data_IF_580866569514
#
_entry.id   IF_580866569514
#
_cell.length_a   1.000
_cell.length_b   1.000
_cell.length_c   1.000
_cell.angle_alpha   90.00
_cell.angle_beta   90.00
_cell.angle_gamma   90.00
#
_symmetry.space_group_name_H-M   'P 1'
#
loop_
_entity.id
_entity.type
_entity.pdbx_description
1 polymer ?
#
# COMPACT_ATOMS: atom_id res chain seq x y z
N UNK A 1 -3.24 -11.84 1.57
CA UNK A 1 -2.34 -11.26 1.24
C UNK A 1 -0.61 -11.22 1.17
N UNK A 2 -0.41 -10.85 2.42
CA UNK A 2 1.29 -10.94 3.19
C UNK A 2 1.47 -12.15 3.20
N UNK A 3 0.79 -13.29 3.70
CA UNK A 3 1.27 -14.42 4.07
C UNK A 3 1.51 -15.69 2.64
N UNK A 4 0.38 -15.32 1.78
CA UNK A 4 0.82 -15.99 0.59
C UNK A 4 -0.40 -16.94 0.59
N UNK A 5 -0.89 -17.53 1.60
CA UNK A 5 -1.72 -18.30 2.25
C UNK A 5 -2.89 -19.14 1.11
N UNK A 6 -3.26 -17.82 0.30
CA UNK A 6 -4.13 -18.04 -1.49
C UNK A 6 -3.34 -19.02 -2.84
N UNK A 7 -2.28 -18.70 -2.46
CA UNK A 7 -1.04 -19.38 -3.15
C UNK A 7 -0.43 -17.98 -4.26
N UNK A 8 -1.36 -16.70 -4.17
CA UNK A 8 -0.29 -15.67 -4.22
C UNK A 8 -0.24 -14.48 -3.07
N UNK A 9 0.86 -13.60 -3.49
CA UNK A 9 0.51 -12.61 -2.26
C UNK A 9 1.72 -11.77 -2.50
N UNK A 10 2.63 -10.63 -1.56
CA UNK A 10 2.85 -9.48 -1.85
C UNK A 10 4.86 -9.73 -1.95
N UNK A 11 4.78 -11.16 -1.61
CA UNK A 11 6.18 -11.26 -1.59
C UNK A 11 6.84 -11.27 -3.25
N UNK A 12 7.79 -10.69 -3.52
CA UNK A 12 8.51 -10.23 -4.94
C UNK A 12 7.86 -9.61 -5.53
N UNK A 13 6.76 -9.17 -5.39
CA UNK A 13 6.34 -8.01 -5.96
C UNK A 13 6.78 -6.47 -5.68
N UNK A 14 6.52 -5.54 -6.02
CA UNK A 14 7.89 -4.20 -6.05
C UNK A 14 6.50 -3.10 -6.34
N UNK A 15 7.21 -2.02 -5.02
CA UNK A 15 7.05 -0.17 -5.64
C UNK A 15 6.85 0.04 -7.13
N UNK A 16 5.97 0.09 -7.86
CA UNK A 16 6.16 0.06 -9.45
C UNK A 16 5.64 1.99 -9.90
N UNK A 17 4.84 2.60 -8.31
CA UNK A 17 5.08 4.30 -8.74
C UNK A 17 5.54 4.88 -7.42
N UNK A 18 6.38 5.50 -7.48
CA UNK A 18 6.35 6.26 -6.81
C UNK A 18 6.82 7.57 -6.79
N UNK A 19 5.72 8.86 -6.17
CA UNK A 19 5.82 10.46 -6.34
C UNK A 19 6.07 10.76 -4.77
N UNK A 20 7.27 11.64 -4.81
CA UNK A 20 7.80 12.17 -3.45
C UNK A 20 7.08 13.25 -3.41
N UNK A 21 6.88 13.52 -1.68
CA UNK A 21 5.68 14.24 -1.01
C UNK A 21 4.38 13.74 -1.74
N UNK A 22 4.40 12.40 -1.80
CA UNK A 22 2.68 11.96 -2.00
C UNK A 22 2.56 10.87 -1.56
N UNK A 23 2.83 9.54 -2.54
CA UNK A 23 3.29 8.54 -2.38
C UNK A 23 3.92 7.11 -2.80
N UNK A 24 4.09 6.39 -2.37
CA UNK A 24 4.72 4.75 -2.34
C UNK A 24 3.69 3.70 -3.00
N UNK A 25 3.93 3.82 -3.87
CA UNK A 25 2.52 2.83 -4.38
C UNK A 25 2.89 1.20 -4.92
N UNK A 26 2.40 0.34 -4.83
CA UNK A 26 3.04 -1.26 -4.62
C UNK A 26 1.99 -1.94 -4.86
N UNK A 27 1.92 -3.54 -4.60
CA UNK A 27 1.20 -4.68 -4.49
C UNK A 27 0.37 -4.79 -5.98
N UNK A 28 0.79 -4.68 -7.26
CA UNK A 28 0.44 -5.22 -8.38
C UNK A 28 1.34 -6.36 -8.27
N UNK A 29 0.90 -7.50 -8.01
CA UNK A 29 1.39 -8.94 -7.64
C UNK A 29 1.17 -9.91 -8.85
N UNK A 30 0.09 -9.50 -9.96
CA UNK A 30 0.38 -9.89 -11.49
C UNK A 30 1.44 -9.52 -12.46
N UNK A 31 1.28 -8.29 -12.56
CA UNK A 31 2.15 -7.56 -13.90
C UNK A 31 2.90 -6.71 -13.18
N UNK A 32 3.04 -6.16 -12.01
CA UNK A 32 4.23 -5.43 -11.81
C UNK A 32 4.00 -3.90 -12.35
N UNK A 33 3.64 -3.70 -12.80
CA UNK A 33 3.55 -2.04 -13.65
C UNK A 33 2.48 -1.11 -13.62
N UNK A 34 1.43 -1.54 -12.35
CA UNK A 34 0.15 -1.06 -12.13
C UNK A 34 -1.56 -1.23 -12.83
N UNK A 35 -1.24 -2.43 -13.69
CA UNK A 35 -2.01 -2.77 -14.60
C UNK A 35 -2.92 -3.73 -14.55
N UNK A 36 -2.15 -4.73 -13.25
CA UNK A 36 -2.83 -6.18 -12.42
C UNK A 36 -2.91 -5.58 -11.30
N UNK A 37 -3.19 -6.76 -10.47
CA UNK A 37 -3.57 -7.24 -8.76
C UNK A 37 -4.53 -7.86 -8.96
N UNK A 38 -5.12 -8.72 -7.88
CA UNK A 38 -6.23 -9.41 -7.30
C UNK A 38 -6.57 -9.37 -6.56
N UNK A 39 -7.27 -9.70 -6.05
CA UNK A 39 -8.38 -9.70 -4.27
C UNK A 39 -8.26 -11.26 -3.71
N UNK A 40 -8.40 -11.33 -2.51
CA UNK A 40 -8.68 -12.88 -2.25
C UNK A 40 -10.58 -13.16 -2.79
N UNK A 41 -11.07 -12.36 -3.37
CA UNK A 41 -12.36 -12.38 -3.34
C UNK A 41 -13.03 -11.94 -4.84
N UNK A 42 -11.70 -11.93 -5.32
CA UNK A 42 -11.70 -12.24 -7.45
C UNK A 42 -10.98 -10.42 -8.08
N UNK A 43 -11.27 -10.33 -8.77
CA UNK A 43 -10.42 -9.33 -9.52
C UNK A 43 -10.69 -7.95 -9.00
N UNK A 44 -11.81 -7.41 -8.53
CA UNK A 44 -12.16 -6.37 -7.67
C UNK A 44 -13.12 -6.35 -6.44
N UNK A 45 -13.15 -5.50 -5.92
CA UNK A 45 -14.22 -5.62 -4.74
C UNK A 45 -14.47 -3.98 -4.20
N UNK A 46 -15.37 -3.86 -3.29
CA UNK A 46 -15.85 -2.57 -2.98
C UNK A 46 -15.10 -1.53 -1.86
N UNK A 47 -15.46 -0.83 -2.04
CA UNK A 47 -14.85 0.72 -0.92
C UNK A 47 -15.82 0.06 0.01
N UNK A 48 -15.15 -0.27 1.55
CA UNK A 48 -15.62 -1.10 2.64
C UNK A 48 -16.16 0.53 3.59
N UNK A 49 -15.29 1.54 3.28
CA UNK A 49 -16.07 2.69 4.14
C UNK A 49 -14.58 3.56 3.35
N UNK A 50 -15.16 4.99 4.01
CA UNK A 50 -14.25 6.08 4.10
C UNK A 50 -13.78 7.16 5.07
N UNK A 51 -14.07 6.49 6.44
CA UNK A 51 -14.40 7.00 7.78
C UNK A 51 -12.71 7.63 8.24
N UNK A 52 -11.95 7.17 7.89
CA UNK A 52 -10.63 8.21 7.77
C UNK A 52 -9.48 8.52 6.51
N UNK A 53 -9.86 9.51 7.15
CA UNK A 53 -8.95 10.30 5.71
C UNK A 53 -7.45 10.30 6.13
N UNK A 54 -7.21 10.95 5.01
CA UNK A 54 -5.46 11.06 4.55
C UNK A 54 -4.95 11.99 5.05
N UNK A 55 -4.64 12.44 6.87
CA UNK A 55 -4.23 13.47 7.46
C UNK A 55 -2.86 13.82 7.42
N UNK A 56 -2.19 12.30 7.05
CA UNK A 56 -0.52 12.80 7.18
C UNK A 56 -0.15 11.93 6.40
N UNK A 57 1.55 11.54 7.14
CA UNK A 57 2.69 10.30 6.17
C UNK A 57 2.01 9.39 6.63
N UNK A 58 2.75 8.09 6.74
CA UNK A 58 2.48 6.60 7.09
C UNK A 58 1.43 5.92 6.76
N UNK A 59 -0.21 6.88 6.42
CA UNK A 59 -1.42 6.15 5.99
C UNK A 59 -0.85 5.00 5.18
N UNK A 60 -1.88 4.14 5.46
CA UNK A 60 -1.53 2.75 4.21
C UNK A 60 -3.10 2.62 3.78
N UNK A 61 -3.53 2.85 2.29
CA UNK A 61 -4.66 3.18 1.73
C UNK A 61 -4.61 2.31 0.43
N UNK A 62 -5.46 1.95 -0.35
CA UNK A 62 -6.14 0.94 -1.16
C UNK A 62 -5.86 1.79 -2.49
N UNK A 63 -5.21 1.87 -3.64
CA UNK A 63 -5.33 1.89 -4.82
C UNK A 63 -6.34 1.24 -5.75
N UNK A 64 -6.87 1.59 -6.57
CA UNK A 64 -8.07 1.76 -7.13
C UNK A 64 -8.06 2.46 -8.33
N UNK A 65 -9.39 1.91 -9.27
CA UNK A 65 -9.34 2.66 -10.91
C UNK A 65 -10.32 3.10 -10.61
N UNK A 66 -11.72 3.58 -9.69
CA UNK A 66 -12.58 4.63 -9.68
C UNK A 66 -13.32 3.52 -8.33
N UNK A 67 -14.60 4.22 -8.49
CA UNK A 67 -15.49 3.77 -7.07
C UNK A 67 -15.32 1.86 -7.13
N UNK A 68 -15.60 1.33 -6.05
CA UNK A 68 -15.72 -0.43 -5.84
C UNK A 68 -14.39 -1.06 -6.51
N UNK A 69 -13.30 -0.57 -7.03
CA UNK A 69 -12.38 -1.32 -7.97
C UNK A 69 -10.98 -1.87 -7.38
N UNK A 70 -11.09 -1.58 -6.10
CA UNK A 70 -9.99 -2.24 -4.86
C UNK A 70 -9.67 -3.65 -5.24
N UNK A 71 -8.54 -3.82 -5.42
CA UNK A 71 -7.63 -5.16 -5.63
C UNK A 71 -6.69 -5.74 -4.41
N UNK A 72 -5.73 -5.96 -5.36
CA UNK A 72 -4.06 -6.04 -4.43
C UNK A 72 -3.33 -4.72 -4.37
N UNK A 73 -3.51 -3.80 -5.24
CA UNK A 73 -2.60 -2.57 -4.92
C UNK A 73 -3.23 -1.62 -3.64
N UNK A 74 -1.82 -1.04 -3.48
CA UNK A 74 -2.22 -0.05 -1.96
C UNK A 74 -1.13 1.14 -2.33
N UNK A 75 -1.16 2.03 -1.41
CA UNK A 75 -0.27 2.92 -1.55
C UNK A 75 0.33 3.28 -0.07
N UNK A 76 1.21 4.09 0.50
CA UNK A 76 1.72 4.50 1.85
C UNK A 76 2.08 5.87 1.42
N UNK A 77 1.05 6.88 2.50
CA UNK A 77 0.77 8.11 1.74
C UNK A 77 2.64 9.08 2.59
N UNK A 78 3.28 9.71 2.09
CA UNK A 78 4.02 10.51 2.33
C UNK A 78 4.38 11.82 2.64
N UNK A 79 2.71 12.86 2.85
CA UNK A 79 2.60 13.75 2.97
C UNK A 79 0.68 13.27 3.50
N UNK A 80 0.50 14.62 3.79
CA UNK A 80 -1.10 15.29 3.63
C UNK A 80 -1.63 14.55 2.13
N UNK A 81 -3.11 13.89 2.06
CA UNK A 81 -3.29 13.91 0.99
C UNK A 81 -4.70 13.61 0.62
N UNK A 82 -5.31 14.94 0.74
CA UNK A 82 -6.98 15.17 1.10
C UNK A 82 -7.80 15.15 0.12
N UNK A 83 -7.04 14.99 -1.58
CA UNK A 83 -7.26 14.82 -2.58
C UNK A 83 -7.76 12.91 -2.87
N UNK A 84 -7.40 12.67 -1.81
CA UNK A 84 -7.47 11.35 -1.98
C UNK A 84 -8.57 10.88 -1.29
N UNK A 85 -9.46 11.48 0.15
CA UNK A 85 -10.64 11.23 0.63
C UNK A 85 -12.02 11.49 0.19
N UNK A 86 -12.88 10.35 0.88
CA UNK A 86 -13.44 9.93 0.21
C UNK A 86 -13.78 8.90 -1.22
N UNK A 87 -12.66 8.84 -1.53
CA UNK A 87 -12.18 7.82 -3.22
C UNK A 87 -11.25 6.47 -2.74
N UNK A 88 -10.39 7.03 -1.73
CA UNK A 88 -9.58 5.02 -1.51
C UNK A 88 -9.63 5.58 0.05
N UNK A 89 -9.75 3.95 0.33
CA UNK A 89 -10.12 3.08 1.89
C UNK A 89 -9.14 3.18 2.58
N UNK A 90 -8.81 4.32 3.35
CA UNK A 90 -7.32 3.84 4.50
C UNK A 90 -7.81 2.72 4.96
N UNK A 91 -6.94 1.57 5.42
CA UNK A 91 -7.38 0.77 6.09
C UNK A 91 -5.86 0.39 7.34
N UNK A 92 -4.93 1.11 7.40
CA UNK A 92 -3.90 1.17 8.24
C UNK A 92 -3.13 2.14 8.28
N UNK A 93 -1.57 1.83 8.99
CA UNK A 93 -0.67 2.74 8.87
C UNK A 93 0.80 2.01 9.28
N UNK A 94 1.59 2.69 9.24
CA UNK A 94 2.74 1.94 9.55
C UNK A 94 3.17 2.61 10.95
N UNK A 95 3.43 1.60 11.18
CA UNK A 95 3.86 1.11 12.94
C UNK A 95 5.47 1.72 13.49
N UNK A 96 6.22 0.93 12.25
CA UNK A 96 7.64 0.98 12.50
C UNK A 96 8.05 0.94 10.84
N UNK A 97 9.22 1.72 11.00
CA UNK A 97 10.45 1.78 9.56
C UNK A 97 9.74 2.85 8.45
N UNK A 98 9.07 3.88 9.28
CA UNK A 98 8.91 5.01 8.37
C UNK A 98 9.94 5.90 7.56
N UNK A 99 11.39 5.24 8.33
CA UNK A 99 12.86 5.84 7.15
C UNK A 99 12.90 5.13 6.31
N UNK A 100 12.35 3.97 6.44
CA UNK A 100 12.45 2.65 5.15
C UNK A 100 11.72 3.56 4.01
N UNK A 101 10.30 3.75 4.20
CA UNK A 101 9.66 4.45 3.67
C UNK A 101 10.30 5.38 2.80
N UNK A 102 10.57 6.56 3.49
CA UNK A 102 10.99 7.77 3.29
C UNK A 102 12.47 7.16 2.30
N UNK A 103 13.36 5.89 2.97
CA UNK A 103 14.24 5.99 1.53
C UNK A 103 13.48 5.03 0.84
N UNK A 104 12.00 4.97 0.32
CA UNK A 104 11.72 4.20 -0.81
C UNK A 104 11.55 5.92 -1.20
N UNK A 105 10.90 6.64 -1.14
CA UNK A 105 10.76 7.95 -1.65
C UNK A 105 11.82 8.34 -2.65
N UNK A 106 12.87 7.78 -1.95
CA UNK A 106 14.17 8.75 -2.68
C UNK A 106 14.38 8.02 -3.89
N UNK A 107 13.81 7.25 -4.91
CA UNK A 107 13.54 6.44 -5.69
C UNK A 107 12.46 7.28 -6.79
N UNK A 108 11.63 7.78 -6.88
CA UNK A 108 10.72 8.30 -7.51
C UNK A 108 11.14 9.50 -8.06
N UNK A 109 9.94 9.52 -8.86
CA UNK A 109 9.99 10.58 -9.56
C UNK A 109 8.90 11.48 -9.21
N UNK A 110 8.50 13.01 -10.06
CA UNK A 110 7.23 13.80 -9.91
C UNK A 110 6.58 12.75 -10.92
N UNK A 111 6.44 12.69 -11.79
CA UNK A 111 5.65 11.42 -12.91
C UNK A 111 5.36 10.06 -12.09
N UNK A 112 5.98 9.97 -11.34
CA UNK A 112 5.71 8.41 -10.81
C UNK A 112 6.77 7.50 -11.02
N UNK A 113 7.91 7.58 -11.74
CA UNK A 113 8.95 7.14 -12.21
C UNK A 113 10.01 6.32 -11.54
N UNK A 114 10.07 5.17 -11.48
CA UNK A 114 10.79 4.52 -10.36
C UNK A 114 12.74 4.23 -10.64
N UNK A 115 13.45 4.93 -10.66
CA UNK A 115 14.90 4.61 -10.75
C UNK A 115 15.32 3.43 -10.46
N UNK A 116 14.81 2.79 -9.37
CA UNK A 116 15.03 1.52 -9.21
C UNK A 116 14.56 0.64 -9.22
N UNK A 117 14.35 -0.88 -8.89
CA UNK A 117 13.62 -2.09 -8.94
C UNK A 117 13.82 -2.13 -7.49
N UNK A 118 12.64 -1.64 -6.71
CA UNK A 118 12.24 -1.79 -5.37
C UNK A 118 11.26 -2.75 -4.94
N UNK A 119 11.77 -4.06 -4.02
CA UNK A 119 11.02 -5.18 -4.19
C UNK A 119 10.91 -5.51 -2.63
N UNK A 120 9.62 -6.06 -2.98
CA UNK A 120 9.18 -6.59 -0.80
C UNK A 120 9.90 -8.09 -1.36
N UNK A 121 11.21 -8.05 -0.69
CA UNK A 121 11.95 -9.41 -0.55
C UNK A 121 11.45 -10.50 0.02
N UNK A 122 10.53 -10.19 1.37
CA UNK A 122 9.67 -11.03 1.86
C UNK A 122 8.73 -10.21 2.79
N UNK A 123 7.64 -11.08 3.57
CA UNK A 123 6.17 -10.21 4.16
C UNK A 123 5.77 -11.48 4.78
N UNK A 124 4.95 -10.97 5.99
CA UNK A 124 3.75 -12.19 6.89
C UNK A 124 3.40 -11.37 7.16
N UNK A 125 2.72 -12.09 8.63
CA UNK A 125 1.76 -11.80 9.86
C UNK A 125 2.43 -11.58 10.47
N UNK A 126 2.70 -10.81 11.62
CA UNK A 126 2.99 -11.01 12.87
C UNK A 126 2.01 -10.98 14.05
N UNK A 127 2.40 -11.92 14.25
CA UNK A 127 0.74 -12.43 15.77
C UNK A 127 1.28 -11.51 16.80
N UNK A 128 0.61 -11.01 17.08
CA UNK A 128 0.53 -10.21 18.72
C UNK A 128 0.69 -10.88 19.84
N UNK A 129 1.60 -11.48 20.58
CA UNK A 129 1.40 -11.48 21.87
C UNK A 129 0.77 -10.12 23.03
N UNK A 130 0.30 -11.26 23.77
CA UNK A 130 -0.75 -10.70 24.45
C UNK A 130 -0.15 -8.99 25.36
N UNK A 131 1.01 -9.40 25.43
CA UNK A 131 1.80 -7.82 25.97
C UNK A 131 1.81 -6.62 25.42
N UNK A 132 1.65 -6.68 24.22
CA UNK A 132 1.80 -5.31 23.17
C UNK A 132 0.36 -4.52 23.28
N UNK A 133 -0.54 -4.97 24.00
CA UNK A 133 -2.13 -3.97 24.00
C UNK A 133 -2.41 -3.34 25.50
N UNK A 134 -0.68 -3.23 25.99
CA UNK A 134 -0.67 -2.81 27.19
C UNK A 134 -0.39 -0.98 27.16
N UNK A 135 0.48 -0.74 26.18
CA UNK A 135 0.88 0.26 25.88
C UNK A 135 0.64 1.26 24.55
N UNK A 136 -0.81 0.90 23.82
CA UNK A 136 -1.20 1.85 23.23
C UNK A 136 -2.06 2.70 23.93
#
# INVERSE_FOLDING_TARGET
>A
MCTGEKGFGFRNSRFHRIIPDFVCQGGDITKHDGTGGQSIYGNSFEDENFEIKHTGPGLLSMANRGRNTNNSQFFITLKKAEQLDFKHVVFGFVKDGMDIVKKIESFGSPEGIVSKRIVITDCGQIQNDSADILEA
#
